data_IF_933149981576
#
_entry.id   IF_933149981576
#
_cell.length_a   1.000
_cell.length_b   1.000
_cell.length_c   1.000
_cell.angle_alpha   90.00
_cell.angle_beta   90.00
_cell.angle_gamma   90.00
#
_symmetry.space_group_name_H-M   'P 1'
#
loop_
_entity.id
_entity.type
_entity.pdbx_description
1 polymer ?
#
# COMPACT_ATOMS: atom_id res chain seq x y z
N UNK A 1 -5.69 -13.34 26.64
CA UNK A 1 -4.71 -12.81 26.38
C UNK A 1 -4.89 -12.05 25.24
N UNK A 2 -4.64 -10.56 26.36
CA UNK A 2 -5.04 -9.14 24.99
C UNK A 2 -3.75 -9.10 24.31
N UNK A 3 -3.97 -8.68 23.14
CA UNK A 3 -3.17 -8.66 22.01
C UNK A 3 -3.62 -7.19 21.38
N UNK A 4 -2.51 -6.22 21.10
CA UNK A 4 -2.12 -4.80 20.68
C UNK A 4 -1.81 -4.70 19.22
N UNK A 5 -1.70 -3.50 18.52
CA UNK A 5 -1.15 -3.39 17.38
C UNK A 5 0.35 -3.63 17.41
N UNK A 6 1.04 -3.04 18.60
CA UNK A 6 2.61 -2.93 18.82
C UNK A 6 2.88 -4.56 18.86
N UNK A 7 2.28 -5.55 19.35
CA UNK A 7 2.40 -6.90 19.28
C UNK A 7 2.09 -7.58 17.96
N UNK A 8 1.04 -7.13 16.84
CA UNK A 8 1.08 -7.24 16.28
C UNK A 8 2.14 -6.82 14.75
N UNK A 9 2.42 -5.33 14.48
CA UNK A 9 2.98 -5.05 13.60
C UNK A 9 4.33 -5.17 13.15
N UNK A 10 4.16 -5.33 11.90
CA UNK A 10 6.00 -5.51 11.55
C UNK A 10 6.46 -4.15 11.16
N UNK A 11 7.77 -4.07 11.87
CA UNK A 11 8.37 -2.77 11.74
C UNK A 11 9.43 -2.48 10.93
N UNK A 12 9.89 -3.94 10.36
CA UNK A 12 10.65 -3.61 8.93
C UNK A 12 9.70 -3.53 7.49
N UNK A 13 9.48 -2.40 7.43
CA UNK A 13 8.26 -2.15 5.99
C UNK A 13 9.16 -1.43 5.50
N UNK A 14 8.77 -1.50 3.93
CA UNK A 14 9.20 -0.39 3.57
C UNK A 14 8.59 0.82 2.88
N UNK A 15 9.14 1.90 2.70
CA UNK A 15 8.49 3.29 2.57
C UNK A 15 9.32 4.15 1.39
N UNK A 16 7.93 5.00 1.17
CA UNK A 16 8.49 5.61 0.11
C UNK A 16 7.94 6.98 0.23
N UNK A 17 8.89 8.15 -0.32
CA UNK A 17 8.88 9.91 -0.05
C UNK A 17 7.60 9.75 -1.12
N UNK A 18 6.92 11.05 -0.78
CA UNK A 18 5.46 11.26 -1.48
C UNK A 18 6.47 12.01 -3.46
N UNK A 19 7.34 12.65 -2.83
CA UNK A 19 8.14 13.58 -4.06
C UNK A 19 9.18 12.68 -4.76
N UNK A 20 9.34 11.13 -4.46
CA UNK A 20 9.88 9.86 -5.42
C UNK A 20 9.16 9.71 -6.63
N UNK A 21 9.90 9.40 -7.91
CA UNK A 21 8.94 8.99 -8.99
C UNK A 21 8.77 7.59 -8.19
N UNK A 22 7.40 7.16 -9.72
CA UNK A 22 6.80 6.40 -9.68
C UNK A 22 7.80 5.21 -9.99
N UNK A 23 8.65 5.01 -10.91
CA UNK A 23 9.92 4.21 -11.10
C UNK A 23 10.30 3.43 -9.84
N UNK A 24 10.73 4.06 -8.95
CA UNK A 24 11.70 4.23 -7.54
C UNK A 24 10.06 3.25 -7.01
N UNK A 25 9.33 3.54 -6.67
CA UNK A 25 8.12 2.84 -6.40
C UNK A 25 7.91 1.21 -6.71
N UNK A 26 8.33 1.13 -8.31
CA UNK A 26 8.04 -0.01 -8.64
C UNK A 26 8.99 -0.95 -8.26
N UNK A 27 10.24 -0.43 -8.56
CA UNK A 27 11.56 -1.29 -8.13
C UNK A 27 11.47 -1.70 -6.34
N UNK A 28 10.73 -0.83 -5.73
CA UNK A 28 10.52 -1.59 -4.36
C UNK A 28 9.31 -2.43 -4.16
N UNK A 29 9.04 -2.17 -5.02
CA UNK A 29 8.12 -3.69 -5.25
C UNK A 29 8.02 -4.73 -5.86
N UNK A 30 9.04 -4.49 -6.57
CA UNK A 30 9.58 -5.78 -7.44
C UNK A 30 10.54 -6.78 -6.65
N UNK A 31 11.14 -6.08 -6.03
CA UNK A 31 12.16 -6.37 -5.13
C UNK A 31 11.51 -6.83 -3.78
N UNK A 32 10.40 -6.18 -3.49
CA UNK A 32 9.85 -6.34 -1.92
C UNK A 32 10.41 -7.78 -0.92
N UNK A 33 10.77 -7.69 0.12
CA UNK A 33 11.18 -9.25 1.25
C UNK A 33 9.56 -10.01 1.03
N UNK A 34 9.77 -10.99 1.21
CA UNK A 34 8.83 -11.98 1.81
C UNK A 34 8.92 -11.68 3.24
N UNK A 35 8.06 -11.88 3.89
CA UNK A 35 7.88 -11.97 5.64
C UNK A 35 8.20 -12.98 5.96
N UNK A 36 8.51 -13.28 7.60
CA UNK A 36 8.41 -14.53 8.73
C UNK A 36 6.72 -15.60 7.53
N UNK A 37 5.51 -14.86 7.32
CA UNK A 37 4.71 -15.49 6.93
C UNK A 37 4.22 -16.43 5.97
N UNK A 38 5.23 -15.79 5.31
CA UNK A 38 5.83 -16.35 3.62
C UNK A 38 4.97 -15.44 2.77
N UNK A 39 4.49 -13.84 3.29
CA UNK A 39 3.34 -13.58 2.21
C UNK A 39 4.73 -12.30 1.68
N UNK A 40 4.11 -11.88 0.75
CA UNK A 40 5.22 -10.76 0.14
C UNK A 40 4.65 -9.38 -0.04
N UNK A 41 4.98 -8.00 0.69
CA UNK A 41 4.91 -6.98 0.41
C UNK A 41 4.67 -6.82 -0.94
N UNK A 42 3.10 -6.07 -1.53
CA UNK A 42 2.69 -5.27 -3.04
C UNK A 42 2.60 -4.15 -2.98
N UNK A 43 2.28 -3.20 -1.55
CA UNK A 43 2.58 -1.72 -1.44
C UNK A 43 3.20 -1.37 -0.18
N UNK A 44 3.36 0.21 -0.62
CA UNK A 44 4.21 0.91 0.12
C UNK A 44 3.18 1.58 0.97
N UNK A 45 4.01 2.31 1.85
CA UNK A 45 3.76 3.16 2.78
C UNK A 45 4.35 4.71 1.92
N UNK A 46 3.35 5.72 1.80
CA UNK A 46 4.12 6.88 1.70
C UNK A 46 4.16 8.15 2.68
N UNK A 47 5.23 8.74 2.45
CA UNK A 47 5.51 9.43 3.83
C UNK A 47 5.77 10.82 3.37
N UNK A 48 6.29 12.03 4.00
CA UNK A 48 6.86 13.12 3.58
C UNK A 48 7.97 12.96 4.31
N UNK A 49 8.69 14.69 4.17
CA UNK A 49 9.79 14.59 5.12
C UNK A 49 9.96 14.58 6.54
N UNK A 50 9.13 14.59 6.97
CA UNK A 50 8.56 14.48 8.65
C UNK A 50 8.30 12.90 9.28
N UNK A 51 8.58 12.26 8.21
CA UNK A 51 7.95 10.64 8.35
C UNK A 51 6.23 10.24 8.52
N UNK A 52 5.49 11.31 8.06
CA UNK A 52 4.73 11.49 8.37
C UNK A 52 3.63 10.93 6.93
N UNK A 53 2.70 9.71 7.62
CA UNK A 53 2.12 8.80 6.48
C UNK A 53 0.95 9.34 5.69
N UNK A 54 1.40 9.81 4.64
CA UNK A 54 0.86 10.73 3.76
C UNK A 54 0.03 10.03 2.81
N UNK A 55 -0.05 8.16 2.49
CA UNK A 55 -0.55 7.60 1.43
C UNK A 55 -0.24 6.09 1.11
N UNK A 56 -0.81 5.70 0.61
CA UNK A 56 -0.14 4.17 0.16
C UNK A 56 0.05 3.82 -1.27
N UNK A 57 0.68 3.50 -1.85
CA UNK A 57 0.29 2.99 -3.10
C UNK A 57 0.52 1.33 -3.33
N UNK A 58 0.20 0.79 -4.28
CA UNK A 58 0.03 -0.56 -4.63
C UNK A 58 -0.03 -0.57 -6.03
N UNK A 59 0.43 -2.04 -6.27
CA UNK A 59 0.59 -2.61 -8.06
C UNK A 59 -0.63 -2.03 -8.28
N UNK A 60 -1.92 -2.27 -7.33
CA UNK A 60 -3.23 -1.58 -8.09
C UNK A 60 -3.60 -0.31 -8.76
N UNK A 61 -2.83 0.56 -7.68
CA UNK A 61 -2.74 1.90 -8.15
C UNK A 61 -1.86 2.36 -9.17
N UNK A 62 -0.22 1.72 -9.56
CA UNK A 62 0.03 1.97 -10.29
C UNK A 62 -0.76 1.47 -12.44
N UNK A 63 -1.16 0.27 -11.63
CA UNK A 63 -2.01 -0.44 -12.85
C UNK A 63 -2.86 0.07 -13.48
N UNK A 64 -3.62 0.92 -12.65
CA UNK A 64 -4.99 1.90 -12.42
C UNK A 64 -4.27 3.45 -13.33
N UNK A 65 -3.51 3.87 -13.19
CA UNK A 65 -3.04 5.07 -13.66
C UNK A 65 -2.18 4.46 -14.85
N UNK A 66 -1.95 3.45 -15.38
CA UNK A 66 -1.13 2.87 -15.99
C UNK A 66 -1.87 3.43 -17.65
N UNK A 67 -3.04 3.42 -17.78
CA UNK A 67 -4.43 3.57 -18.64
C UNK A 67 -4.37 4.92 -18.76
N UNK A 68 -4.61 5.53 -20.01
CA UNK A 68 -4.55 6.85 -20.69
C UNK A 68 -5.78 7.11 -20.00
N UNK A 69 -5.86 8.81 -20.04
CA UNK A 69 -6.99 9.48 -19.08
C UNK A 69 -8.23 9.10 -20.08
N UNK A 70 -8.26 9.11 -21.52
CA UNK A 70 -9.07 8.83 -22.55
C UNK A 70 -10.07 7.03 -22.27
N UNK A 71 -9.04 6.39 -21.18
CA UNK A 71 -10.02 4.85 -20.79
C UNK A 71 -10.34 4.95 -19.40
N UNK A 72 -9.88 6.26 -18.86
CA UNK A 72 -10.42 6.04 -17.41
C UNK A 72 -12.02 6.42 -17.52
N UNK A 73 -12.27 7.08 -18.29
CA UNK A 73 -14.09 7.44 -19.00
C UNK A 73 -14.43 7.07 -20.06
N UNK A 74 -13.80 5.77 -20.18
CA UNK A 74 -14.48 4.89 -21.52
C UNK A 74 -16.07 4.00 -21.26
N UNK A 75 -16.47 4.55 -22.24
CA UNK A 75 -17.66 3.28 -22.36
C UNK A 75 -17.31 1.86 -22.75
N UNK A 76 -17.94 1.02 -22.12
CA UNK A 76 -17.55 -0.09 -21.93
C UNK A 76 -16.99 -1.16 -23.48
N UNK A 77 -17.18 -0.69 -24.48
CA UNK A 77 -17.21 -1.33 -25.87
C UNK A 77 -15.78 -0.48 -26.19
N UNK A 78 -15.40 0.05 -25.56
CA UNK A 78 -13.77 0.88 -25.65
C UNK A 78 -12.77 -0.29 -26.41
N UNK A 79 -12.02 -0.01 -27.54
CA UNK A 79 -11.27 -0.46 -28.14
C UNK A 79 -9.89 -0.47 -27.24
N UNK A 80 -9.16 -1.72 -26.64
CA UNK A 80 -7.84 -1.64 -25.70
C UNK A 80 -7.06 -2.20 -26.74
N UNK A 81 -7.00 -2.21 -27.43
CA UNK A 81 -6.01 -2.76 -28.55
C UNK A 81 -4.72 -1.78 -28.87
N UNK A 82 -4.29 -1.19 -27.56
CA UNK A 82 -3.17 -0.21 -27.64
C UNK A 82 -1.58 -0.87 -27.66
N UNK A 83 -1.34 -2.03 -28.65
CA UNK A 83 -0.30 -2.57 -28.49
C UNK A 83 0.82 -2.02 -29.26
N UNK A 84 0.77 -0.80 -30.27
CA UNK A 84 1.90 0.30 -30.40
C UNK A 84 1.99 1.54 -29.09
N UNK A 85 1.31 1.71 -28.28
CA UNK A 85 1.18 2.40 -27.51
C UNK A 85 1.94 2.47 -25.72
N UNK A 86 1.84 0.99 -25.83
CA UNK A 86 1.68 0.23 -24.44
C UNK A 86 3.21 0.87 -24.03
N UNK A 87 4.49 0.80 -24.21
CA UNK A 87 5.63 1.83 -23.77
C UNK A 87 5.58 2.83 -23.29
N UNK A 88 5.18 3.27 -24.15
CA UNK A 88 4.73 5.13 -23.71
C UNK A 88 3.82 5.48 -22.92
N UNK A 89 2.61 4.43 -22.46
CA UNK A 89 1.76 4.48 -21.20
C UNK A 89 2.90 3.95 -19.79
N UNK A 90 3.51 2.88 -19.98
CA UNK A 90 4.69 2.46 -19.02
C UNK A 90 5.64 4.09 -18.82
N UNK A 91 5.86 4.35 -19.66
CA UNK A 91 7.11 5.30 -19.38
C UNK A 91 6.47 6.67 -18.73
N UNK A 92 5.03 6.86 -19.26
CA UNK A 92 4.32 8.06 -18.65
C UNK A 92 4.09 7.87 -17.32
N UNK A 93 3.87 6.34 -16.79
CA UNK A 93 3.37 6.34 -15.14
C UNK A 93 4.60 6.31 -14.65
N UNK A 94 6.03 5.69 -15.15
CA UNK A 94 7.32 5.81 -14.72
C UNK A 94 7.57 6.92 -14.39
N UNK A 95 6.69 8.14 -14.90
CA UNK A 95 7.76 9.61 -14.81
C UNK A 95 7.12 10.37 -13.88
N UNK A 96 5.92 9.45 -13.47
CA UNK A 96 5.06 10.40 -12.59
C UNK A 96 5.41 10.43 -10.76
N UNK A 97 4.97 11.17 -10.35
CA UNK A 97 5.51 11.44 -8.82
C UNK A 97 4.81 10.40 -7.87
N UNK A 98 5.16 10.06 -6.92
CA UNK A 98 4.19 8.81 -6.24
C UNK A 98 2.95 9.32 -5.56
N UNK A 99 2.88 10.69 -5.33
CA UNK A 99 1.79 11.50 -4.24
C UNK A 99 0.90 11.60 -6.04
N UNK A 100 1.16 11.63 -6.73
CA UNK A 100 0.34 11.95 -8.27
C UNK A 100 -0.88 10.76 -8.42
N UNK A 101 -0.14 9.94 -7.96
CA UNK A 101 -0.84 8.31 -8.25
C UNK A 101 -1.44 7.73 -6.78
N UNK A 102 -0.86 7.86 -5.83
CA UNK A 102 -0.98 7.23 -4.37
C UNK A 102 -2.39 7.15 -4.07
N UNK A 103 -2.99 6.24 -3.23
CA UNK A 103 -3.96 6.09 -2.39
C UNK A 103 -4.06 7.79 -1.38
N UNK A 104 -4.71 8.62 -1.10
CA UNK A 104 -4.51 9.59 0.12
C UNK A 104 -4.90 8.86 1.24
N UNK A 105 -6.13 7.88 1.03
CA UNK A 105 -6.85 7.99 2.10
C UNK A 105 -6.15 6.62 3.16
N UNK A 106 -5.93 7.18 3.77
CA UNK A 106 -4.97 5.84 4.49
C UNK A 106 -5.93 5.59 6.02
N UNK A 107 -5.88 4.47 6.57
CA UNK A 107 -6.34 4.27 7.77
C UNK A 107 -5.30 3.82 8.77
N UNK A 108 -5.33 4.60 9.89
CA UNK A 108 -4.18 4.55 10.87
C UNK A 108 -4.31 4.35 12.40
N UNK A 109 -3.73 3.64 13.24
CA UNK A 109 -4.23 3.13 14.28
C UNK A 109 -3.14 3.30 15.49
N UNK A 110 -3.47 3.56 16.47
CA UNK A 110 -2.31 3.88 17.58
C UNK A 110 -1.74 2.42 17.89
N UNK A 111 -0.37 2.08 18.47
CA UNK A 111 0.76 1.19 18.47
C UNK A 111 -0.85 0.02 20.04
N UNK A 112 -1.25 0.72 20.39
CA UNK A 112 -2.18 0.78 21.78
C UNK A 112 -3.88 -0.15 21.50
N UNK A 113 -3.77 -0.13 19.97
CA UNK A 113 -5.06 -0.26 19.74
C UNK A 113 -5.37 -2.12 19.43
N UNK A 114 -6.43 -2.50 20.45
CA UNK A 114 -6.88 -4.06 20.21
C UNK A 114 -7.03 -4.84 19.21
N UNK A 115 -6.70 -6.10 19.19
CA UNK A 115 -6.67 -6.80 18.14
C UNK A 115 -7.97 -6.92 17.58
N UNK A 116 -9.14 -7.01 18.53
CA UNK A 116 -10.56 -7.28 17.93
C UNK A 116 -11.11 -5.92 17.48
N UNK A 117 -10.40 -4.69 17.76
CA UNK A 117 -10.88 -3.18 17.07
C UNK A 117 -10.26 -3.30 15.77
N UNK A 118 -8.66 -3.66 15.67
CA UNK A 118 -7.89 -3.96 14.68
C UNK A 118 -8.69 -4.79 13.61
N UNK A 119 -9.23 -5.99 13.82
CA UNK A 119 -9.92 -7.12 12.97
C UNK A 119 -11.62 -6.50 12.65
N UNK A 120 -12.04 -5.70 13.03
CA UNK A 120 -13.05 -5.20 13.14
C UNK A 120 -13.03 -3.97 12.20
N UNK A 121 -12.12 -2.85 12.09
CA UNK A 121 -11.13 -2.09 11.40
C UNK A 121 -11.23 -2.69 9.69
N UNK A 122 -10.25 -3.38 9.94
CA UNK A 122 -9.93 -4.45 8.52
C UNK A 122 -11.44 -4.63 7.68
N UNK A 123 -12.13 -5.34 8.27
CA UNK A 123 -13.54 -5.86 8.06
C UNK A 123 -14.49 -4.86 7.73
N UNK A 124 -14.61 -3.78 8.52
CA UNK A 124 -15.84 -2.70 7.53
C UNK A 124 -15.17 -1.76 6.55
N UNK A 125 -13.95 -1.29 6.83
CA UNK A 125 -13.28 -1.11 5.69
C UNK A 125 -12.33 -1.76 4.78
N UNK A 126 -12.31 -3.02 4.57
CA UNK A 126 -12.50 -3.70 3.10
C UNK A 126 -10.68 -3.84 3.27
N UNK A 127 -9.91 -3.16 4.16
CA UNK A 127 -8.94 -3.27 3.67
C UNK A 127 -7.92 -4.39 4.56
N UNK A 128 -6.83 -4.87 4.03
CA UNK A 128 -5.88 -6.03 4.15
C UNK A 128 -4.77 -5.69 5.12
N UNK A 129 -4.54 -4.01 5.42
CA UNK A 129 -3.39 -3.58 6.17
C UNK A 129 -4.39 -2.49 7.14
N UNK A 130 -3.50 -2.23 8.02
CA UNK A 130 -3.53 -0.79 8.84
C UNK A 130 -2.33 -0.34 8.77
N UNK A 131 -1.96 0.93 9.02
CA UNK A 131 -0.88 1.69 9.71
C UNK A 131 -0.94 1.88 10.99
N UNK A 132 0.25 1.99 11.50
CA UNK A 132 0.59 1.74 13.29
C UNK A 132 1.15 3.65 13.33
N UNK A 133 0.50 4.02 13.74
CA UNK A 133 0.94 5.67 13.57
C UNK A 133 1.43 6.25 15.18
N UNK A 134 2.60 6.85 15.85
CA UNK A 134 2.58 7.40 16.93
C UNK A 134 3.00 8.30 16.81
N UNK A 135 2.69 9.48 17.58
CA UNK A 135 3.21 11.20 17.66
C UNK A 135 3.14 12.03 16.03
N UNK A 136 2.37 11.33 15.42
CA UNK A 136 2.46 11.38 13.97
C UNK A 136 3.29 10.63 13.05
N UNK A 137 4.05 9.70 13.48
CA UNK A 137 4.84 9.21 13.14
C UNK A 137 4.65 7.71 12.28
N UNK A 138 4.71 7.16 11.34
CA UNK A 138 4.89 6.11 10.76
C UNK A 138 5.90 4.87 11.56
N UNK A 139 5.15 3.72 12.48
CA UNK A 139 6.26 3.16 13.15
C UNK A 139 5.94 1.52 12.44
N UNK A 140 4.56 1.10 11.81
CA UNK A 140 4.28 -0.40 11.68
C UNK A 140 3.62 -0.41 10.99
N UNK A 141 3.36 -1.52 10.41
CA UNK A 141 2.02 -1.94 9.81
C UNK A 141 1.57 -3.20 9.84
N UNK A 142 0.07 -3.73 10.39
CA UNK A 142 -0.65 -4.67 10.18
C UNK A 142 -0.74 -5.12 9.64
N UNK A 143 -0.46 -5.96 8.84
CA UNK A 143 -1.21 -7.24 8.28
C UNK A 143 -2.69 -7.94 8.18
N UNK A 144 -3.29 -8.10 8.03
CA UNK A 144 -4.65 -9.42 7.91
C UNK A 144 -3.70 -10.39 7.57
N UNK A 145 -2.76 -10.97 6.85
CA UNK A 145 -2.22 -12.50 6.94
C UNK A 145 -1.33 -12.77 8.02
N UNK A 146 -0.53 -11.37 8.65
CA UNK A 146 -0.05 -11.91 9.94
C UNK A 146 -0.81 -12.31 11.29
N UNK A 147 -2.01 -11.56 11.33
CA UNK A 147 -3.13 -12.00 12.13
C UNK A 147 -3.15 -13.25 12.17
N UNK A 148 -3.74 -13.29 11.05
CA UNK A 148 -4.30 -14.77 10.79
C UNK A 148 -3.03 -15.94 10.98
N UNK A 149 -1.98 -15.66 10.49
CA UNK A 149 -0.93 -16.67 10.56
C UNK A 149 -0.33 -16.76 12.27
N UNK A 150 -0.79 -15.73 13.10
CA UNK A 150 -0.50 -15.68 14.45
C UNK A 150 -1.39 -16.69 15.31
N UNK A 151 -2.51 -16.48 14.74
CA UNK A 151 -4.18 -16.95 15.48
C UNK A 151 -4.05 -18.05 15.60
N UNK A 152 -3.85 -18.98 14.10
CA UNK A 152 -4.14 -20.36 13.66
C UNK A 152 -3.12 -20.92 13.17
N UNK A 153 -1.97 -20.79 12.97
CA UNK A 153 -0.78 -21.25 12.73
C UNK A 153 -0.80 -21.95 14.14
N UNK A 154 -0.38 -23.59 14.43
CA UNK A 154 0.71 -24.16 14.99
C UNK A 154 1.80 -24.21 15.36
#
# INVERSE_FOLDING_TARGET
MQLYARDLMTKNFDTIHRDAPVELAIKKILNAKVRPTGHKTVSLMVVDDLHALVGTISMHYILYHLRPFSLLFAVEDADLSWSGELDGFVQAVKAKQVHQIMNPDVLSIPPDETLMTIVDRMMRNRVRRLSVVEGGKLIGVVYMSDIFYHLFSE
#
